data_IF_738218532615
#
_entry.id   IF_738218532615
#
_cell.length_a   1.000
_cell.length_b   1.000
_cell.length_c   1.000
_cell.angle_alpha   90.00
_cell.angle_beta   90.00
_cell.angle_gamma   90.00
#
_symmetry.space_group_name_H-M   'P 1'
#
loop_
_entity.id
_entity.type
_entity.pdbx_description
1 polymer ?
#
# COMPACT_ATOMS: atom_id res chain seq x y z
N UNK A 1 1.74 -20.39 -29.92
CA UNK A 1 2.92 -19.54 -29.79
C UNK A 1 3.10 -19.12 -28.74
N UNK A 2 3.74 -19.89 -27.87
CA UNK A 2 4.45 -18.54 -26.39
C UNK A 2 5.14 -17.38 -26.93
N UNK A 3 5.09 -16.12 -26.50
CA UNK A 3 5.84 -15.02 -26.79
C UNK A 3 7.13 -15.38 -26.37
N UNK A 4 8.08 -15.68 -26.83
CA UNK A 4 9.41 -15.48 -26.42
C UNK A 4 9.85 -13.75 -26.33
N UNK A 5 10.13 -13.68 -25.21
CA UNK A 5 10.71 -12.39 -24.63
C UNK A 5 12.25 -11.83 -25.08
N UNK A 6 12.63 -11.28 -25.87
CA UNK A 6 14.25 -10.66 -26.13
C UNK A 6 14.65 -10.47 -25.06
N UNK A 7 16.14 -11.04 -24.83
CA UNK A 7 16.57 -10.18 -23.38
C UNK A 7 16.39 -8.24 -22.99
N UNK A 8 16.66 -7.63 -23.98
CA UNK A 8 16.42 -6.45 -23.80
C UNK A 8 15.08 -6.35 -22.97
N UNK A 9 13.82 -6.75 -23.73
CA UNK A 9 12.64 -6.79 -23.01
C UNK A 9 12.71 -7.39 -21.46
N UNK A 10 12.72 -9.01 -21.57
CA UNK A 10 13.13 -9.08 -20.22
C UNK A 10 14.04 -8.52 -18.78
N UNK A 11 14.71 -7.60 -19.32
CA UNK A 11 15.52 -6.73 -18.42
C UNK A 11 14.67 -5.55 -18.44
N UNK A 12 14.19 -4.32 -18.78
CA UNK A 12 13.24 -4.02 -18.74
C UNK A 12 11.86 -4.45 -18.18
N UNK A 13 11.37 -5.07 -18.13
CA UNK A 13 10.25 -5.74 -17.88
C UNK A 13 10.99 -5.84 -16.37
N UNK A 14 12.01 -7.07 -15.70
CA UNK A 14 12.39 -6.92 -14.62
C UNK A 14 12.41 -5.73 -13.74
N UNK A 15 12.66 -4.93 -14.52
CA UNK A 15 13.03 -3.27 -13.86
C UNK A 15 11.95 -2.65 -13.34
N UNK A 16 10.65 -2.75 -13.87
CA UNK A 16 9.60 -2.35 -13.78
C UNK A 16 8.99 -3.06 -12.80
N UNK A 17 8.97 -4.18 -12.54
CA UNK A 17 8.63 -5.30 -11.27
C UNK A 17 9.52 -4.77 -10.03
N UNK A 18 10.55 -4.75 -9.92
CA UNK A 18 11.58 -3.88 -9.04
C UNK A 18 11.21 -2.73 -8.38
N UNK A 19 10.80 -1.88 -9.28
CA UNK A 19 10.25 -0.26 -9.07
C UNK A 19 9.17 -0.48 -8.18
N UNK A 20 8.13 -1.48 -8.71
CA UNK A 20 6.98 -1.76 -8.21
C UNK A 20 6.91 -2.34 -7.27
N UNK A 21 7.75 -3.43 -6.57
CA UNK A 21 7.94 -3.60 -5.60
C UNK A 21 8.19 -2.99 -4.62
N UNK A 22 9.41 -1.62 -4.72
CA UNK A 22 9.88 -1.06 -4.03
C UNK A 22 8.75 -0.02 -3.81
N UNK A 23 7.92 0.30 -4.42
CA UNK A 23 6.95 1.10 -4.67
C UNK A 23 5.70 0.98 -3.35
N UNK A 24 5.37 -0.68 -3.64
CA UNK A 24 4.66 -1.20 -2.21
C UNK A 24 5.49 -0.68 -1.26
N UNK A 25 7.02 -1.32 -0.99
CA UNK A 25 7.54 -1.27 0.66
C UNK A 25 7.52 0.03 0.91
N UNK A 26 7.09 1.01 0.22
CA UNK A 26 7.41 2.48 0.54
C UNK A 26 5.81 2.90 0.90
N UNK A 27 5.13 2.22 0.14
CA UNK A 27 3.84 2.58 1.05
C UNK A 27 3.19 1.94 1.94
N UNK A 28 3.92 0.64 2.03
CA UNK A 28 3.74 -0.07 3.99
C UNK A 28 3.92 0.93 4.45
N UNK A 29 5.50 1.33 4.72
CA UNK A 29 6.11 1.94 5.47
C UNK A 29 5.58 3.19 5.57
N UNK A 30 4.82 3.81 4.75
CA UNK A 30 4.31 5.71 5.09
C UNK A 30 2.92 4.99 5.83
N UNK A 31 1.88 3.52 5.68
CA UNK A 31 0.82 3.52 5.89
C UNK A 31 1.26 3.07 7.69
N UNK A 32 1.65 2.20 7.76
CA UNK A 32 2.54 2.22 9.29
C UNK A 32 3.57 2.80 9.73
N UNK A 33 3.45 4.03 9.22
CA UNK A 33 4.06 5.37 10.09
C UNK A 33 2.53 5.78 10.59
N UNK A 34 1.90 6.13 9.23
CA UNK A 34 0.48 6.76 9.67
C UNK A 34 -0.38 6.54 10.47
N UNK A 35 -0.11 5.05 10.66
CA UNK A 35 -1.13 4.42 12.13
C UNK A 35 -0.52 4.42 13.25
N UNK A 36 0.90 4.49 12.84
CA UNK A 36 1.24 4.86 14.25
C UNK A 36 1.31 6.55 14.96
N UNK A 37 1.07 6.97 14.22
CA UNK A 37 0.98 8.83 15.06
C UNK A 37 -0.75 8.65 15.43
N UNK A 38 -1.38 7.49 15.10
CA UNK A 38 -2.84 7.31 15.69
C UNK A 38 -2.82 6.00 16.48
N UNK A 39 -1.63 5.60 17.18
CA UNK A 39 -1.48 4.76 18.18
C UNK A 39 -1.98 3.01 17.56
N UNK A 40 -2.23 3.15 16.42
CA UNK A 40 -2.08 2.06 15.54
C UNK A 40 -1.43 1.09 15.31
N UNK A 41 -1.45 0.11 14.99
CA UNK A 41 -1.00 -1.13 14.72
C UNK A 41 -1.62 -2.21 13.92
N UNK A 42 -0.54 -2.66 12.88
CA UNK A 42 -1.30 -3.42 11.73
C UNK A 42 -0.35 -4.21 11.06
N UNK A 43 -0.80 -5.56 12.29
CA UNK A 43 0.37 -6.76 12.29
C UNK A 43 0.58 -7.17 11.05
N UNK A 44 -0.78 -7.26 10.33
CA UNK A 44 -0.89 -7.94 8.87
C UNK A 44 -0.77 -6.79 7.84
N UNK A 45 -0.14 -5.90 8.02
CA UNK A 45 0.30 -4.72 7.05
C UNK A 45 1.68 -5.44 6.26
N UNK A 46 1.26 -5.79 4.72
CA UNK A 46 2.64 -6.33 3.94
C UNK A 46 2.41 -5.56 2.98
N UNK A 47 3.46 -5.56 2.12
CA UNK A 47 3.68 -5.56 0.45
C UNK A 47 3.28 -6.54 0.09
N UNK A 48 2.11 -6.62 -0.83
CA UNK A 48 1.62 -8.14 -1.47
C UNK A 48 2.48 -8.54 -3.21
N UNK A 49 3.34 -7.69 -2.83
CA UNK A 49 4.57 -8.06 -4.33
C UNK A 49 3.91 -7.45 -5.31
N UNK A 50 4.48 -7.35 -6.67
CA UNK A 50 3.76 -6.13 -7.61
C UNK A 50 3.06 -7.73 -8.60
N UNK A 51 1.78 -6.90 -9.30
CA UNK A 51 1.33 -7.74 -10.18
C UNK A 51 1.21 -6.99 -11.29
N UNK A 52 1.71 -7.63 -12.59
CA UNK A 52 1.59 -6.21 -13.88
C UNK A 52 2.05 -5.35 -13.71
N UNK A 53 3.68 -5.45 -12.72
CA UNK A 53 4.22 -4.14 -12.68
C UNK A 53 3.62 -2.72 -11.95
N UNK A 54 2.42 -3.22 -10.71
CA UNK A 54 2.19 -2.22 -10.15
C UNK A 54 2.14 -2.76 -8.76
N UNK A 55 2.73 -1.85 -7.91
CA UNK A 55 3.12 -2.03 -6.37
C UNK A 55 1.29 -2.17 -5.99
N UNK A 56 1.63 -3.33 -4.85
CA UNK A 56 0.05 -3.68 -3.51
C UNK A 56 0.39 -3.80 -2.72
N UNK A 57 -0.20 -3.20 -1.61
CA UNK A 57 -0.30 -3.31 -0.28
C UNK A 57 -1.73 -4.40 0.03
N UNK A 58 -0.77 -5.12 0.92
CA UNK A 58 -2.47 -5.93 1.24
C UNK A 58 -2.57 -5.76 2.88
N UNK A 59 -3.69 -5.48 3.22
CA UNK A 59 -3.91 -4.96 4.64
C UNK A 59 -4.03 -6.13 5.44
N UNK A 60 -4.82 -7.45 5.20
CA UNK A 60 -5.01 -8.72 5.81
C UNK A 60 -5.75 -8.28 6.60
N UNK A 61 -6.03 -8.96 7.78
CA UNK A 61 -7.06 -9.24 8.72
C UNK A 61 -7.16 -8.58 10.22
N UNK A 62 -7.93 -7.48 10.37
CA UNK A 62 -7.60 -6.47 11.79
C UNK A 62 -9.15 -6.88 12.44
N UNK A 63 -8.73 -6.71 14.06
CA UNK A 63 -9.69 -7.11 14.72
C UNK A 63 -10.77 -5.89 14.37
N UNK A 64 -12.00 -6.35 15.32
CA UNK A 64 -13.32 -5.35 15.09
C UNK A 64 -12.96 -4.14 15.77
N UNK A 65 -12.12 -3.98 16.51
CA UNK A 65 -11.96 -2.98 17.61
C UNK A 65 -10.95 -2.26 16.55
N UNK A 66 -10.20 -2.72 16.12
CA UNK A 66 -9.01 -2.01 15.29
C UNK A 66 -10.04 -1.61 13.95
N UNK A 67 -10.10 -1.94 13.58
CA UNK A 67 -11.31 -1.83 12.61
C UNK A 67 -12.24 -0.61 12.77
N UNK A 68 -12.65 -0.62 14.04
CA UNK A 68 -13.47 0.49 13.94
C UNK A 68 -13.03 1.71 14.63
N UNK A 69 -11.68 2.10 14.97
CA UNK A 69 -10.99 2.91 15.44
C UNK A 69 -9.84 3.23 13.93
N UNK A 70 -9.93 2.67 13.33
CA UNK A 70 -9.28 2.83 12.04
C UNK A 70 -10.35 3.55 11.19
N UNK A 71 -11.68 3.96 11.17
CA UNK A 71 -12.51 4.09 10.86
C UNK A 71 -13.00 5.30 11.16
N UNK A 72 -13.09 5.52 12.74
CA UNK A 72 -12.95 6.73 12.96
C UNK A 72 -11.67 7.92 12.60
N UNK A 73 -10.15 7.23 12.96
CA UNK A 73 -9.48 8.09 12.41
C UNK A 73 -9.38 8.35 10.78
N UNK A 74 -9.91 7.95 9.89
CA UNK A 74 -10.42 8.08 9.09
C UNK A 74 -11.40 9.31 8.57
N UNK A 75 -12.10 9.02 9.29
CA UNK A 75 -13.55 9.76 9.14
C UNK A 75 -12.54 11.71 9.66
N UNK A 76 -12.13 11.53 10.59
CA UNK A 76 -12.10 12.54 11.56
C UNK A 76 -10.85 13.32 10.67
N UNK A 77 -9.97 12.51 9.85
CA UNK A 77 -8.93 13.30 8.65
C UNK A 77 -9.94 13.71 7.38
N UNK A 78 -11.00 13.15 6.79
CA UNK A 78 -11.66 13.21 6.35
C UNK A 78 -12.79 14.75 6.08
N UNK A 79 -13.11 14.92 7.53
CA UNK A 79 -13.60 15.80 8.08
C UNK A 79 -13.06 17.13 8.13
N UNK A 80 -11.87 16.86 8.42
CA UNK A 80 -10.71 17.74 8.89
C UNK A 80 -10.28 18.36 7.16
N UNK A 81 -10.13 17.65 6.69
CA UNK A 81 -10.07 18.07 5.19
C UNK A 81 -10.90 18.83 4.17
N UNK A 82 -11.98 18.11 4.75
CA UNK A 82 -13.53 18.91 4.04
C UNK A 82 -13.77 20.08 4.67
N UNK A 83 -13.63 20.24 5.77
CA UNK A 83 -13.43 21.69 6.94
C UNK A 83 -13.24 22.90 5.95
N UNK A 84 -11.98 22.58 5.25
CA UNK A 84 -11.30 24.08 4.73
C UNK A 84 -11.86 24.65 3.24
N UNK A 85 -13.05 24.32 3.19
CA UNK A 85 -13.94 24.49 1.62
C UNK A 85 -14.85 25.68 2.17
N UNK A 86 -15.29 26.22 3.51
CA UNK A 86 -16.39 27.60 3.94
C UNK A 86 -15.29 28.86 4.11
#
# INVERSE_FOLDING_TARGET
MPYELTHAERLRYKRRQDAAYQAGEEAVTNLQAALALAGLTLPSLYNDGPVGCRGFVRLGGCSVALANQLAEVIAAGAHALGGEQL
#
